data_IF_431068272518
#
_entry.id   IF_431068272518
#
_cell.length_a   1.000
_cell.length_b   1.000
_cell.length_c   1.000
_cell.angle_alpha   90.00
_cell.angle_beta   90.00
_cell.angle_gamma   90.00
#
_symmetry.space_group_name_H-M   'P 1'
#
loop_
_entity.id
_entity.type
_entity.pdbx_description
1 polymer ?
#
# COMPACT_ATOMS: atom_id res chain seq x y z
N UNK A 1 -10.76 17.76 36.41
CA UNK A 1 -10.74 17.21 34.94
C UNK A 1 -10.58 15.78 35.48
N UNK A 2 -11.52 14.94 34.94
CA UNK A 2 -11.63 13.40 34.83
C UNK A 2 -10.78 12.78 34.07
N UNK A 3 -9.53 12.19 34.51
CA UNK A 3 -8.40 11.67 34.02
C UNK A 3 -9.05 10.24 33.35
N UNK A 4 -9.86 9.78 33.49
CA UNK A 4 -10.56 8.87 32.67
C UNK A 4 -11.18 9.10 31.68
N UNK A 5 -11.73 10.14 31.68
CA UNK A 5 -12.80 11.27 30.35
C UNK A 5 -11.32 11.37 29.13
N UNK A 6 -10.10 12.19 30.17
CA UNK A 6 -9.38 12.61 29.48
C UNK A 6 -8.65 11.22 28.41
N UNK A 7 -8.34 10.58 29.26
CA UNK A 7 -7.49 9.48 28.44
C UNK A 7 -8.72 8.29 27.63
N UNK A 8 -10.16 8.21 27.66
CA UNK A 8 -10.52 7.66 26.79
C UNK A 8 -10.80 8.53 25.66
N UNK A 9 -11.10 9.46 25.64
CA UNK A 9 -10.48 10.91 24.74
C UNK A 9 -9.67 10.78 23.63
N UNK A 10 -8.50 10.44 24.19
CA UNK A 10 -7.03 10.64 23.40
C UNK A 10 -7.42 9.32 22.81
N UNK A 11 -7.59 7.72 23.36
CA UNK A 11 -7.49 6.31 22.54
C UNK A 11 -8.84 6.67 21.52
N UNK A 12 -9.58 7.20 21.35
CA UNK A 12 -10.23 7.15 20.57
C UNK A 12 -9.98 8.19 19.56
N UNK A 13 -8.78 9.09 19.24
CA UNK A 13 -8.44 9.56 18.58
C UNK A 13 -7.19 9.03 18.07
N UNK A 14 -6.74 8.43 18.77
CA UNK A 14 -5.02 7.93 18.65
C UNK A 14 -4.80 6.28 18.28
N UNK A 15 -5.93 5.59 18.84
CA UNK A 15 -5.97 4.04 18.29
C UNK A 15 -7.63 3.68 18.42
N UNK A 16 -7.39 2.81 18.50
CA UNK A 16 -9.04 1.56 18.15
C UNK A 16 -9.50 1.26 19.46
N UNK A 17 -9.58 2.40 20.55
CA UNK A 17 -10.35 2.19 21.80
C UNK A 17 -9.07 1.70 23.18
N UNK A 18 -9.82 1.37 24.33
CA UNK A 18 -8.96 1.31 25.37
C UNK A 18 -9.77 0.28 26.42
N UNK A 19 -8.95 -0.77 26.94
CA UNK A 19 -9.10 -1.48 27.62
C UNK A 19 -9.36 -0.88 29.46
N UNK A 20 -10.16 -1.20 30.34
CA UNK A 20 -10.72 -0.51 31.10
C UNK A 20 -9.29 -0.22 32.12
N UNK A 21 -8.16 -1.41 31.95
CA UNK A 21 -6.95 -1.64 32.24
C UNK A 21 -6.31 -0.31 32.19
N UNK A 22 -6.48 -0.05 30.96
CA UNK A 22 -5.46 1.26 30.28
C UNK A 22 -6.50 2.36 31.24
N UNK A 23 -7.41 2.77 30.95
CA UNK A 23 -8.14 3.70 31.48
C UNK A 23 -7.71 4.26 32.44
N UNK A 24 -7.94 3.15 33.56
CA UNK A 24 -7.56 3.15 34.86
C UNK A 24 -5.94 3.05 35.50
N UNK A 25 -5.35 2.41 35.09
CA UNK A 25 -3.81 2.44 35.10
C UNK A 25 -2.82 2.51 34.42
N UNK A 26 -3.16 2.86 33.18
CA UNK A 26 -2.31 3.78 32.12
C UNK A 26 -1.55 4.18 32.17
N UNK A 27 -0.17 4.87 31.43
CA UNK A 27 -0.15 5.85 31.25
C UNK A 27 -0.84 7.00 30.45
N UNK A 28 0.02 8.58 30.62
CA UNK A 28 -0.76 9.86 30.40
C UNK A 28 -0.70 9.89 29.04
N UNK A 29 -1.69 10.51 28.45
CA UNK A 29 -1.73 10.38 27.03
C UNK A 29 -0.78 11.26 26.03
N UNK A 30 0.30 12.17 27.29
CA UNK A 30 1.41 12.49 26.44
C UNK A 30 2.66 12.11 26.66
N UNK A 31 2.48 10.88 27.66
CA UNK A 31 3.57 10.22 27.53
C UNK A 31 3.49 8.79 26.76
N UNK A 32 2.59 8.48 26.48
CA UNK A 32 2.15 7.85 25.37
C UNK A 32 1.99 8.15 23.82
N UNK A 33 1.65 9.33 23.58
CA UNK A 33 2.20 9.99 22.15
C UNK A 33 3.71 9.93 22.20
N UNK A 34 4.12 10.06 23.26
CA UNK A 34 5.97 9.96 23.04
C UNK A 34 6.47 8.93 22.38
N UNK A 35 5.81 8.12 23.46
CA UNK A 35 6.38 6.89 23.26
C UNK A 35 6.47 5.97 22.11
N UNK A 36 4.89 6.20 21.86
CA UNK A 36 4.36 5.87 20.03
C UNK A 36 5.07 6.54 18.74
N UNK A 37 5.59 7.53 19.02
CA UNK A 37 6.53 8.62 18.05
C UNK A 37 7.59 8.03 17.79
N UNK A 38 8.66 8.06 19.43
CA UNK A 38 9.77 7.10 19.74
C UNK A 38 10.42 5.91 18.75
N UNK A 39 9.24 4.78 19.09
CA UNK A 39 8.66 4.05 18.45
C UNK A 39 8.01 3.63 17.11
N UNK A 40 8.49 4.23 15.95
CA UNK A 40 6.74 4.53 15.00
C UNK A 40 6.78 3.50 14.10
N UNK A 41 8.11 2.19 14.37
CA UNK A 41 7.91 0.95 13.49
C UNK A 41 8.18 0.02 14.38
N UNK A 42 6.68 -0.70 15.18
CA UNK A 42 6.16 -1.63 16.11
C UNK A 42 6.65 -3.01 14.82
N UNK A 43 7.10 -4.07 15.02
CA UNK A 43 7.29 -5.16 14.15
C UNK A 43 6.28 -5.50 14.35
N UNK A 44 5.34 -5.88 12.93
CA UNK A 44 4.16 -6.13 12.74
C UNK A 44 3.62 -7.64 13.11
N UNK A 45 2.87 -7.98 13.18
CA UNK A 45 2.32 -9.26 13.67
C UNK A 45 2.72 -9.79 12.08
N UNK A 46 3.51 -11.33 12.35
CA UNK A 46 4.16 -11.94 10.60
C UNK A 46 2.80 -11.84 9.56
N UNK A 47 2.99 -11.85 8.82
CA UNK A 47 1.99 -11.29 7.42
C UNK A 47 1.16 -12.52 7.07
N UNK A 48 0.22 -13.22 6.58
CA UNK A 48 0.03 -14.42 6.19
C UNK A 48 1.13 -14.68 5.25
N UNK A 49 1.08 -16.11 5.27
CA UNK A 49 1.99 -16.98 3.97
C UNK A 49 0.79 -17.19 2.69
N UNK A 50 1.08 -16.65 1.40
CA UNK A 50 0.38 -16.31 0.68
C UNK A 50 0.54 -17.46 -0.34
N UNK A 51 -0.76 -18.18 -0.88
CA UNK A 51 -0.14 -19.80 -1.76
C UNK A 51 0.44 -18.97 -2.88
N UNK A 52 0.73 -19.59 -4.02
CA UNK A 52 0.73 -19.00 -5.40
C UNK A 52 -0.45 -19.13 -6.27
N UNK A 53 -0.96 -17.93 -7.67
CA UNK A 53 -2.50 -18.55 -8.03
C UNK A 53 -1.91 -19.85 -8.61
N UNK A 54 -3.73 -20.72 -8.87
CA UNK A 54 -3.57 -21.72 -8.89
C UNK A 54 -3.50 -21.97 -10.64
N UNK A 55 -4.02 -20.79 -11.30
CA UNK A 55 -4.37 -20.49 -12.42
C UNK A 55 -3.53 -19.49 -13.02
N UNK A 56 -2.58 -19.59 -13.85
CA UNK A 56 -2.21 -18.02 -14.72
C UNK A 56 -3.09 -17.91 -15.75
N UNK A 57 -3.06 -16.62 -16.63
CA UNK A 57 -4.15 -15.93 -17.09
C UNK A 57 -4.91 -16.68 -18.41
N UNK A 58 -3.70 -17.18 -18.69
CA UNK A 58 -3.38 -18.00 -20.00
C UNK A 58 -4.49 -19.27 -19.75
N UNK A 59 -4.12 -20.42 -18.78
CA UNK A 59 -4.59 -21.17 -18.16
C UNK A 59 -6.19 -20.85 -17.77
N UNK A 60 -6.59 -19.33 -17.57
CA UNK A 60 -7.90 -19.48 -17.15
C UNK A 60 -8.55 -19.65 -18.10
N UNK A 61 -8.17 -19.13 -19.43
CA UNK A 61 -9.02 -19.43 -20.30
C UNK A 61 -9.43 -20.89 -21.13
N UNK A 62 -8.57 -21.67 -20.50
CA UNK A 62 -8.80 -23.04 -21.22
C UNK A 62 -9.48 -24.03 -19.89
N UNK A 63 -9.45 -23.35 -19.22
CA UNK A 63 -9.80 -23.73 -18.03
C UNK A 63 -11.31 -24.27 -17.79
N UNK A 64 -11.71 -25.16 -17.01
CA UNK A 64 -13.36 -25.55 -16.97
C UNK A 64 -13.87 -24.81 -16.19
N UNK A 65 -15.37 -24.97 -15.58
CA UNK A 65 -15.98 -23.70 -14.79
C UNK A 65 -15.82 -24.11 -13.61
N UNK A 66 -15.00 -25.28 -12.97
CA UNK A 66 -15.12 -25.81 -12.00
C UNK A 66 -13.42 -25.72 -11.35
N UNK A 67 -12.30 -25.09 -12.05
CA UNK A 67 -11.09 -24.64 -11.80
C UNK A 67 -10.88 -23.31 -11.60
N UNK A 68 -11.75 -22.56 -12.77
CA UNK A 68 -12.33 -21.37 -12.50
C UNK A 68 -12.83 -20.84 -11.08
N UNK A 69 -13.62 -21.54 -10.84
CA UNK A 69 -14.49 -21.34 -9.27
C UNK A 69 -13.33 -21.88 -8.41
N UNK A 70 -12.73 -22.71 -8.63
CA UNK A 70 -11.60 -22.70 -7.60
C UNK A 70 -10.44 -21.92 -6.85
N UNK A 71 -10.23 -21.38 -7.98
CA UNK A 71 -9.09 -20.38 -8.21
C UNK A 71 -9.88 -18.83 -7.83
N UNK A 72 -10.65 -18.40 -8.25
CA UNK A 72 -11.60 -17.69 -7.37
C UNK A 72 -11.31 -17.29 -5.88
N UNK A 73 -12.19 -19.32 -5.54
CA UNK A 73 -12.17 -19.26 -3.97
C UNK A 73 -10.78 -19.34 -4.01
N UNK A 74 -9.35 -19.50 -3.94
CA UNK A 74 -8.72 -19.54 -3.38
C UNK A 74 -7.86 -17.82 -3.08
N UNK A 75 -8.03 -16.89 -4.74
CA UNK A 75 -7.73 -15.69 -4.45
C UNK A 75 -8.61 -14.89 -2.96
N UNK A 76 -10.29 -15.72 -3.34
CA UNK A 76 -11.00 -14.72 -2.11
C UNK A 76 -10.98 -15.23 -0.92
N UNK A 77 -9.77 -16.25 -0.49
CA UNK A 77 -9.74 -16.92 0.82
C UNK A 77 -8.45 -16.12 1.23
N UNK A 78 -7.23 -15.97 0.32
CA UNK A 78 -6.17 -15.41 0.94
C UNK A 78 -6.39 -13.22 0.81
N UNK A 79 -7.04 -12.90 -0.37
CA UNK A 79 -7.42 -11.91 0.22
C UNK A 79 -8.61 -11.67 1.89
N UNK A 80 -9.33 -12.74 2.27
CA UNK A 80 -10.21 -12.45 3.68
C UNK A 80 -8.90 -12.75 4.59
N UNK A 81 -7.82 -13.55 4.71
CA UNK A 81 -6.89 -13.84 5.22
C UNK A 81 -6.03 -12.21 5.65
N UNK A 82 -5.47 -11.94 4.58
CA UNK A 82 -5.17 -10.75 5.11
C UNK A 82 -6.17 -9.80 5.28
N UNK A 83 -7.26 -9.61 5.33
CA UNK A 83 -8.19 -8.86 6.10
C UNK A 83 -8.31 -8.82 7.71
N UNK A 84 -8.31 -10.42 7.71
CA UNK A 84 -8.12 -10.45 9.14
C UNK A 84 -7.14 -10.58 10.00
N UNK A 85 -6.00 -10.78 9.10
CA UNK A 85 -4.37 -10.37 9.70
C UNK A 85 -4.77 -8.72 9.88
N UNK A 86 -5.10 -8.11 9.02
CA UNK A 86 -4.87 -6.47 9.25
C UNK A 86 -6.57 -6.02 10.04
N UNK A 87 -7.31 -6.68 10.51
CA UNK A 87 -8.12 -6.26 11.69
C UNK A 87 -7.17 -6.58 13.29
N UNK A 88 -6.33 -8.11 13.13
CA UNK A 88 -5.39 -8.61 14.28
C UNK A 88 -4.16 -7.56 14.63
N UNK A 89 -3.67 -6.68 13.46
CA UNK A 89 -2.74 -5.50 13.60
C UNK A 89 -3.60 -4.53 14.72
N UNK A 90 -4.65 -4.09 13.93
CA UNK A 90 -5.39 -2.65 14.34
C UNK A 90 -6.06 -3.15 15.80
N UNK A 91 -6.12 -4.51 16.66
CA UNK A 91 -6.18 -4.86 17.70
C UNK A 91 -5.04 -4.59 18.63
N UNK A 92 -4.06 -5.51 17.94
CA UNK A 92 -3.00 -6.29 19.13
C UNK A 92 -2.17 -5.27 19.03
N UNK A 93 -1.79 -4.37 17.96
CA UNK A 93 -0.64 -3.36 17.88
C UNK A 93 0.27 -3.00 19.24
N UNK A 94 1.12 -2.82 19.62
CA UNK A 94 1.85 -2.25 20.21
C UNK A 94 2.03 -0.90 20.65
N UNK A 95 2.31 -0.36 19.27
CA UNK A 95 1.77 0.96 18.87
C UNK A 95 0.12 1.26 18.39
N UNK A 96 -0.73 1.11 18.78
CA UNK A 96 -1.99 1.88 17.81
C UNK A 96 -2.33 3.10 17.10
N UNK A 97 -1.52 4.29 17.84
CA UNK A 97 -1.04 5.30 16.35
C UNK A 97 -0.90 4.76 15.17
N UNK A 98 0.02 3.65 15.34
CA UNK A 98 0.82 3.44 13.89
C UNK A 98 -0.18 2.74 12.96
N UNK A 99 -1.07 1.89 13.64
CA UNK A 99 -1.89 1.59 12.55
C UNK A 99 -3.30 2.21 12.53
N UNK A 100 -3.70 3.42 13.27
CA UNK A 100 -4.44 4.47 13.55
C UNK A 100 -4.05 5.39 11.90
N UNK A 101 -2.89 5.59 11.96
CA UNK A 101 -2.02 6.32 10.86
C UNK A 101 -2.00 5.77 9.67
N UNK A 102 -1.80 4.76 9.85
CA UNK A 102 -2.00 3.47 8.40
C UNK A 102 -3.36 3.15 7.79
N UNK A 103 -4.31 3.42 8.41
CA UNK A 103 -5.66 3.79 8.44
C UNK A 103 -5.90 4.90 7.52
N UNK A 104 -5.32 5.91 8.03
CA UNK A 104 -5.17 7.07 7.43
C UNK A 104 -4.95 7.36 6.00
N UNK A 105 -4.20 6.70 6.04
CA UNK A 105 -3.31 6.62 4.35
C UNK A 105 -4.08 5.93 3.59
N UNK A 106 -4.35 4.44 3.93
CA UNK A 106 -5.30 3.92 3.31
C UNK A 106 -6.74 4.16 2.74
N UNK A 107 -6.84 5.51 3.30
CA UNK A 107 -8.44 5.76 3.15
C UNK A 107 -8.04 7.29 2.02
N UNK A 108 -7.05 7.61 1.95
CA UNK A 108 -6.68 8.65 1.47
C UNK A 108 -5.89 7.91 0.30
N UNK A 109 -4.66 7.45 0.30
CA UNK A 109 -4.15 6.76 -0.96
C UNK A 109 -4.80 5.55 -1.64
N UNK A 110 -6.12 5.47 -1.94
CA UNK A 110 -6.90 4.32 -2.61
C UNK A 110 -6.86 3.18 -3.21
N UNK A 111 -6.63 2.26 -3.06
CA UNK A 111 -6.90 1.39 -4.34
C UNK A 111 -7.94 0.62 -4.37
N UNK A 112 -8.50 -0.02 -5.48
CA UNK A 112 -9.77 -1.37 -5.70
C UNK A 112 -8.70 -2.94 -5.95
N UNK A 113 -9.10 -3.62 -5.07
CA UNK A 113 -8.54 -4.84 -5.13
C UNK A 113 -9.51 -5.51 -6.54
N UNK A 114 -10.62 -4.92 -6.95
CA UNK A 114 -10.78 -5.25 -8.04
C UNK A 114 -10.36 -5.53 -9.35
N UNK A 115 -9.49 -4.06 -9.38
CA UNK A 115 -9.02 -3.87 -10.45
C UNK A 115 -7.45 -4.47 -11.04
N UNK A 116 -7.17 -5.67 -9.75
CA UNK A 116 -6.02 -6.27 -9.93
C UNK A 116 -6.03 -7.93 -9.24
N UNK A 117 -7.13 -7.95 -8.33
CA UNK A 117 -7.55 -9.40 -8.23
C UNK A 117 -6.64 -10.59 -7.93
N UNK A 118 -5.19 -9.53 -6.97
CA UNK A 118 -4.19 -10.36 -6.83
C UNK A 118 -4.05 -10.27 -4.93
N UNK A 119 -3.79 -11.11 -4.66
CA UNK A 119 -3.91 -11.08 -3.35
C UNK A 119 -2.29 -10.41 -2.88
N UNK A 120 -1.30 -10.69 -3.52
CA UNK A 120 0.22 -10.40 -3.25
C UNK A 120 0.29 -9.12 -3.70
N UNK A 121 -0.05 -8.57 -4.46
CA UNK A 121 -0.03 -6.67 -4.62
C UNK A 121 -0.68 -6.01 -3.63
N UNK A 122 -1.84 -6.53 -2.90
CA UNK A 122 -2.82 -6.04 -1.77
C UNK A 122 -1.76 -6.49 -0.73
N UNK A 123 -1.18 -7.22 0.09
CA UNK A 123 -0.03 -7.28 0.67
C UNK A 123 0.90 -6.79 0.78
N UNK A 124 1.76 -6.58 -0.39
CA UNK A 124 2.74 -5.85 -0.73
C UNK A 124 2.22 -3.61 -0.29
N UNK A 125 1.15 -3.71 -1.00
CA UNK A 125 0.68 -2.45 -0.82
C UNK A 125 0.17 -1.93 0.79
N UNK A 126 -0.34 -2.76 1.88
CA UNK A 126 -0.62 -2.82 3.30
C UNK A 126 0.67 -2.94 3.98
N UNK A 127 1.85 -3.09 3.23
CA UNK A 127 2.98 -3.48 3.70
C UNK A 127 3.56 -2.37 3.67
N UNK A 128 3.85 -1.62 2.85
CA UNK A 128 4.27 -0.37 2.48
C UNK A 128 3.89 1.18 3.11
N UNK A 129 2.32 0.81 3.35
CA UNK A 129 1.23 1.94 4.44
C UNK A 129 1.86 2.07 5.47
N UNK A 130 2.06 0.94 6.11
CA UNK A 130 2.92 0.21 7.04
C UNK A 130 4.26 0.83 7.41
N UNK A 131 4.89 0.63 6.43
CA UNK A 131 6.38 0.94 6.49
C UNK A 131 6.84 2.32 6.56
N UNK A 132 5.79 3.29 6.24
CA UNK A 132 6.10 4.75 6.17
C UNK A 132 4.89 5.57 6.48
N UNK A 133 3.95 4.93 7.77
CA UNK A 133 2.85 5.60 8.88
C UNK A 133 3.12 6.94 9.39
N UNK A 134 4.19 6.61 10.13
CA UNK A 134 4.50 7.77 10.77
C UNK A 134 6.10 8.61 10.12
N UNK A 135 6.00 7.98 9.01
CA UNK A 135 7.46 8.63 8.34
C UNK A 135 6.72 9.75 7.13
N UNK A 136 7.96 10.50 6.15
CA UNK A 136 8.00 11.60 5.54
C UNK A 136 6.55 11.12 4.17
N UNK A 137 5.79 12.18 4.09
CA UNK A 137 4.82 11.83 3.31
C UNK A 137 5.06 11.92 1.42
N UNK A 138 6.50 12.16 1.10
CA UNK A 138 6.92 11.71 0.28
C UNK A 138 7.79 10.53 -0.18
N UNK A 139 8.05 9.96 0.44
CA UNK A 139 8.55 8.39 1.06
C UNK A 139 7.41 7.74 0.48
N UNK A 140 6.47 7.75 1.60
CA UNK A 140 5.00 7.30 1.78
C UNK A 140 4.67 7.08 0.41
N UNK A 141 4.62 8.42 -0.39
CA UNK A 141 4.49 8.32 -1.53
C UNK A 141 4.67 8.02 -2.67
N UNK A 142 5.82 7.87 -2.55
CA UNK A 142 6.78 7.39 -3.40
C UNK A 142 6.74 5.76 -3.64
N UNK A 143 6.62 5.04 -2.45
CA UNK A 143 6.44 4.07 -2.40
C UNK A 143 5.42 3.37 -2.72
N UNK A 144 4.21 4.00 -2.52
CA UNK A 144 3.04 3.67 -2.72
C UNK A 144 2.62 3.90 -4.35
N UNK A 145 3.51 4.94 -4.85
CA UNK A 145 3.02 5.26 -6.09
C UNK A 145 3.47 4.69 -7.13
N UNK A 146 4.84 3.41 -6.93
CA UNK A 146 5.20 2.71 -7.92
C UNK A 146 5.07 1.17 -7.40
N UNK A 147 4.25 0.95 -6.47
CA UNK A 147 3.71 -0.40 -5.75
C UNK A 147 2.76 -0.70 -6.90
N UNK A 148 2.22 -2.47 -7.69
CA UNK A 148 1.94 -3.12 -8.29
C UNK A 148 0.14 -2.64 -8.15
N UNK A 149 -0.18 -2.56 -6.90
CA UNK A 149 -1.71 -2.61 -6.94
C UNK A 149 -2.36 -0.80 -7.59
N UNK A 150 -1.13 0.15 -6.94
CA UNK A 150 -1.51 1.22 -7.37
C UNK A 150 -1.19 1.75 -8.84
N UNK A 151 -0.25 0.79 -9.71
CA UNK A 151 0.03 1.19 -10.95
C UNK A 151 -1.31 0.50 -12.25
N UNK A 152 -2.12 -0.79 -11.25
CA UNK A 152 -2.98 -1.02 -11.80
C UNK A 152 -4.42 -0.40 -11.68
N UNK A 153 -4.45 -0.18 -10.30
CA UNK A 153 -5.87 0.75 -9.75
C UNK A 153 -5.78 2.04 -11.38
N UNK A 154 -4.72 2.80 -11.01
CA UNK A 154 -4.91 3.81 -12.19
C UNK A 154 -4.54 3.74 -13.77
N UNK A 155 -4.17 2.39 -14.05
CA UNK A 155 -3.99 2.06 -15.60
C UNK A 155 -2.78 2.16 -16.05
N UNK A 156 -1.56 2.77 -14.96
CA UNK A 156 -0.41 2.83 -15.85
C UNK A 156 0.35 1.49 -16.46
N UNK A 157 -0.14 0.77 -16.55
CA UNK A 157 0.09 0.02 -17.40
C UNK A 157 -0.27 -0.25 -18.73
N UNK A 158 -1.06 0.80 -19.04
CA UNK A 158 -1.57 1.81 -20.51
C UNK A 158 -0.39 2.74 -21.13
N UNK A 159 0.08 3.16 -19.82
CA UNK A 159 0.73 5.00 -20.11
C UNK A 159 2.52 4.28 -20.98
N UNK A 160 2.42 4.86 -22.03
CA UNK A 160 3.52 4.06 -22.84
C UNK A 160 4.16 5.64 -23.86
N UNK A 161 5.47 5.41 -23.68
CA UNK A 161 6.57 6.60 -24.06
C UNK A 161 5.92 7.23 -25.46
N UNK A 162 5.42 6.46 -26.41
CA UNK A 162 4.70 6.65 -27.47
C UNK A 162 3.05 6.88 -27.36
N UNK A 163 2.54 6.67 -26.41
CA UNK A 163 1.76 6.63 -26.48
C UNK A 163 1.12 7.10 -24.84
N UNK A 164 0.93 8.37 -24.21
CA UNK A 164 0.84 8.69 -22.63
C UNK A 164 -0.59 7.99 -22.21
N UNK A 165 -0.94 7.51 -20.93
CA UNK A 165 -1.63 7.71 -20.25
C UNK A 165 -1.51 8.45 -19.02
N UNK A 166 -2.42 9.89 -19.37
CA UNK A 166 -2.13 10.77 -18.46
C UNK A 166 -3.38 10.44 -17.04
N UNK A 167 -4.03 9.82 -16.94
CA UNK A 167 -4.63 9.58 -16.04
C UNK A 167 -4.08 9.37 -14.55
N UNK A 168 -3.33 8.21 -14.00
CA UNK A 168 -2.08 8.74 -12.87
C UNK A 168 -1.70 9.72 -12.82
N UNK A 169 -0.46 10.61 -13.37
CA UNK A 169 -0.41 11.66 -13.55
C UNK A 169 -1.06 12.66 -12.83
N UNK A 170 -2.73 12.52 -13.47
CA UNK A 170 -3.36 13.72 -13.24
C UNK A 170 -3.92 13.30 -11.46
N UNK A 171 -4.53 12.05 -11.41
CA UNK A 171 -4.82 11.51 -9.93
C UNK A 171 -3.81 11.91 -8.99
N UNK A 172 -2.38 11.88 -9.06
CA UNK A 172 -1.54 12.18 -8.43
C UNK A 172 -1.49 13.47 -7.91
N UNK A 173 -1.42 14.20 -9.32
CA UNK A 173 -1.55 15.72 -8.66
C UNK A 173 -2.63 16.40 -8.47
N UNK A 174 -4.01 15.66 -8.89
CA UNK A 174 -5.39 16.42 -8.44
C UNK A 174 -5.86 15.65 -6.54
N UNK A 175 -5.71 14.43 -6.27
CA UNK A 175 -6.18 13.94 -5.73
C UNK A 175 -5.29 13.53 -4.38
N UNK A 176 -4.24 13.25 -4.84
CA UNK A 176 -3.13 12.81 -3.30
C UNK A 176 -2.10 14.10 -2.77
N UNK A 177 -1.55 15.26 -3.91
CA UNK A 177 -1.27 15.96 -3.87
C UNK A 177 -1.43 17.49 -3.28
N UNK A 178 -1.33 17.98 -4.99
CA UNK A 178 -1.53 19.71 -4.49
C UNK A 178 -2.84 20.02 -4.63
N UNK A 179 -3.77 19.41 -5.30
CA UNK A 179 -5.00 19.27 -5.37
C UNK A 179 -5.53 19.95 -6.76
N UNK A 180 -6.60 20.11 -7.07
CA UNK A 180 -7.51 20.76 -8.25
C UNK A 180 -6.74 22.43 -8.72
N UNK A 181 -6.35 22.65 -9.58
CA UNK A 181 -6.46 24.21 -10.05
C UNK A 181 -5.11 24.55 -9.19
N UNK A 182 -3.96 23.48 -9.34
CA UNK A 182 -2.89 24.00 -8.73
C UNK A 182 -1.59 23.36 -9.74
N UNK A 183 -2.11 22.56 -10.83
CA UNK A 183 -1.24 22.03 -11.90
C UNK A 183 -1.66 22.70 -13.51
N UNK A 184 -1.05 22.57 -14.37
CA UNK A 184 -1.13 22.86 -15.74
C UNK A 184 -0.62 21.59 -16.33
N UNK A 185 -1.92 21.23 -17.82
CA UNK A 185 -1.68 20.10 -18.51
C UNK A 185 -0.60 20.07 -18.51
N UNK A 186 0.56 20.93 -18.88
CA UNK A 186 1.93 20.25 -19.26
C UNK A 186 2.52 19.29 -18.05
N UNK A 187 2.47 20.10 -16.85
CA UNK A 187 2.58 18.93 -15.65
C UNK A 187 1.69 17.61 -15.41
N UNK A 188 1.20 17.69 -16.15
CA UNK A 188 0.24 16.21 -16.24
C UNK A 188 1.05 15.13 -17.37
N UNK A 189 0.74 15.95 -18.21
CA UNK A 189 1.93 14.99 -19.30
C UNK A 189 3.49 14.53 -18.89
N UNK A 190 3.99 15.85 -18.32
CA UNK A 190 5.48 15.22 -17.59
C UNK A 190 5.17 14.34 -16.88
N UNK A 191 4.21 14.30 -15.88
CA UNK A 191 4.60 13.52 -15.17
C UNK A 191 4.29 11.61 -15.77
N UNK A 192 3.03 12.25 -16.74
CA UNK A 192 2.63 11.18 -17.59
C UNK A 192 3.55 10.07 -17.53
N UNK A 193 4.78 11.35 -18.25
CA UNK A 193 6.17 10.50 -18.92
C UNK A 193 6.73 10.32 -18.08
N UNK A 194 6.65 10.42 -16.97
CA UNK A 194 7.93 10.33 -15.63
C UNK A 194 7.30 8.76 -15.47
N UNK A 195 5.69 8.71 -15.29
CA UNK A 195 5.35 6.93 -15.04
C UNK A 195 5.50 6.01 -16.29
N UNK A 196 5.58 6.28 -17.02
CA UNK A 196 6.20 5.17 -18.74
C UNK A 196 7.02 3.85 -18.23
N UNK A 197 7.86 4.31 -17.13
CA UNK A 197 8.74 3.22 -16.97
C UNK A 197 8.64 2.41 -15.88
N UNK A 198 7.81 2.58 -14.95
CA UNK A 198 6.73 1.76 -13.82
C UNK A 198 6.46 0.92 -14.45
N UNK A 199 6.80 -0.27 -14.66
CA UNK A 199 6.04 -1.45 -15.40
C UNK A 199 6.12 -2.74 -14.00
N UNK A 200 4.83 -3.49 -14.17
CA UNK A 200 4.99 -4.54 -13.29
C UNK A 200 5.58 -6.20 -14.27
N UNK A 201 6.58 -6.48 -13.47
CA UNK A 201 7.55 -7.52 -14.02
C UNK A 201 6.54 -8.39 -14.67
N UNK A 202 5.97 -8.91 -15.58
CA UNK A 202 5.59 -10.27 -15.99
C UNK A 202 5.81 -11.73 -15.42
N UNK A 203 7.45 -11.61 -15.10
CA UNK A 203 8.39 -12.62 -14.58
C UNK A 203 8.03 -13.27 -13.93
N UNK A 204 8.34 -11.60 -12.81
CA UNK A 204 7.62 -11.90 -11.50
C UNK A 204 6.30 -12.81 -10.73
N UNK A 205 5.15 -12.54 -11.79
CA UNK A 205 4.30 -13.22 -11.73
C UNK A 205 4.46 -14.63 -12.76
N UNK A 206 5.37 -14.61 -13.01
CA UNK A 206 5.70 -16.19 -13.67
C UNK A 206 6.46 -17.33 -12.47
N UNK A 207 7.39 -16.98 -11.75
CA UNK A 207 8.28 -17.15 -10.98
C UNK A 207 7.65 -17.59 -9.58
N UNK A 208 6.62 -17.41 -9.23
CA UNK A 208 5.41 -17.90 -8.20
C UNK A 208 5.32 -19.49 -8.07
N UNK A 209 6.29 -19.99 -8.54
CA UNK A 209 6.19 -21.60 -8.22
C UNK A 209 7.55 -22.48 -8.73
N UNK A 210 8.96 -21.75 -8.43
CA UNK A 210 10.14 -22.39 -8.75
C UNK A 210 11.16 -21.83 -7.53
N UNK A 211 10.68 -21.06 -6.49
CA UNK A 211 11.99 -20.81 -6.22
C UNK A 211 11.70 -20.28 -4.52
N UNK A 212 10.46 -20.77 -3.85
CA UNK A 212 10.43 -20.16 -1.93
C UNK A 212 10.58 -18.81 -1.94
N UNK A 213 11.06 -18.23 -2.61
CA UNK A 213 11.38 -16.44 -2.46
C UNK A 213 10.34 -15.65 -1.91
N UNK A 214 10.48 -15.37 -0.55
CA UNK A 214 9.37 -14.48 0.10
C UNK A 214 8.61 -13.36 -0.82
N UNK A 215 7.22 -13.18 -0.25
CA UNK A 215 6.56 -11.91 -1.17
C UNK A 215 6.84 -11.15 -0.90
N UNK A 216 7.98 -10.67 0.18
CA UNK A 216 8.19 -9.45 0.98
C UNK A 216 9.34 -8.44 0.31
N UNK A 217 9.94 -9.25 -0.81
CA UNK A 217 10.87 -8.55 -1.69
C UNK A 217 10.26 -7.71 -2.87
N UNK A 218 9.79 -6.51 -2.57
CA UNK A 218 9.35 -4.91 -3.79
C UNK A 218 9.98 -5.41 -4.74
N UNK A 219 11.64 -5.51 -4.39
CA UNK A 219 12.19 -5.32 -5.84
C UNK A 219 11.97 -6.63 -6.83
N UNK A 220 11.26 -7.43 -6.42
CA UNK A 220 11.40 -8.94 -7.21
C UNK A 220 10.46 -8.33 -8.40
N UNK A 221 9.52 -7.57 -8.39
CA UNK A 221 8.25 -7.12 -9.40
C UNK A 221 8.78 -6.12 -10.15
N UNK A 222 9.04 -5.50 -9.94
CA UNK A 222 9.39 -3.99 -10.99
C UNK A 222 10.31 -4.42 -11.66
N UNK A 223 10.25 -4.11 -13.00
CA UNK A 223 11.28 -4.12 -13.69
C UNK A 223 11.59 -2.20 -14.20
N UNK A 224 11.91 -1.43 -13.11
CA UNK A 224 12.52 -0.47 -13.53
C UNK A 224 13.48 -0.47 -14.78
N UNK A 225 13.45 -0.25 -16.25
CA UNK A 225 14.43 0.37 -16.82
C UNK A 225 14.58 1.55 -16.59
N UNK A 226 15.83 2.18 -15.64
CA UNK A 226 16.15 3.01 -15.35
C UNK A 226 16.70 3.93 -16.77
N UNK A 227 15.50 5.28 -16.98
CA UNK A 227 15.66 5.74 -18.36
C UNK A 227 15.81 7.51 -17.64
N UNK A 228 15.60 7.57 -16.52
CA UNK A 228 15.76 8.86 -15.91
C UNK A 228 16.33 9.57 -15.34
N UNK A 229 17.59 9.54 -15.67
CA UNK A 229 18.90 10.36 -15.73
C UNK A 229 19.16 10.73 -16.79
N UNK A 230 18.51 11.24 -17.46
CA UNK A 230 19.41 12.28 -19.19
C UNK A 230 18.63 13.38 -19.03
N UNK A 231 18.21 14.49 -18.05
CA UNK A 231 18.03 16.11 -18.35
C UNK A 231 19.40 16.75 -18.23
N UNK A 232 19.46 16.98 -19.16
CA UNK A 232 21.09 18.38 -19.27
C UNK A 232 20.72 19.24 -18.37
N UNK A 233 21.66 19.33 -17.16
CA UNK A 233 21.60 20.61 -16.66
C UNK A 233 20.49 20.88 -15.46
N UNK A 234 20.58 20.60 -15.08
CA UNK A 234 20.85 21.70 -13.16
C UNK A 234 21.12 20.95 -11.64
N UNK A 235 22.08 21.62 -11.66
CA UNK A 235 23.05 21.88 -10.68
C UNK A 235 22.75 21.46 -9.13
N UNK A 236 22.89 20.98 -8.33
CA UNK A 236 22.42 20.69 -6.72
C UNK A 236 22.63 21.89 -6.18
N UNK A 237 21.21 22.85 -5.38
CA UNK A 237 21.54 23.43 -4.03
C UNK A 237 20.63 22.19 -3.30
#
# INVERSE_FOLDING_TARGET
MDTIRQKAHFFRRASWGATRAELENGSQPLELVQSWLQDPQPQPLPPPQLDPPSLRPRQMQQASPGERRQARNQIRSQALEIGGWLIEQMVTAPNPLHETVTQIWRDHLIVSFRKFNLPPFLLDYELRLRQYALGDYRDLLWSVTTSPAMLLYLDNQRNRADHLNENYSRELMELFTIGRGHYTEADVQAGARALTGWRIDPLALRRNGEAGVPICAAAAWMTAKRLFWAIPGHSRL
#
